data_IF_108882434009
#
_entry.id   IF_108882434009
#
_cell.length_a   1.000
_cell.length_b   1.000
_cell.length_c   1.000
_cell.angle_alpha   90.00
_cell.angle_beta   90.00
_cell.angle_gamma   90.00
#
_symmetry.space_group_name_H-M   'P 1'
#
loop_
_entity.id
_entity.type
_entity.pdbx_description
1 polymer ?
#
# COMPACT_ATOMS: atom_id res chain seq x y z
N UNK A 1 -18.92 0.46 -10.85
CA UNK A 1 -18.14 -1.02 -11.02
C UNK A 1 -16.73 -0.95 -11.47
N UNK A 2 -16.18 -0.37 -10.48
CA UNK A 2 -14.48 -0.29 -11.21
C UNK A 2 -14.15 -1.26 -10.14
N UNK A 3 -14.11 -2.24 -11.41
CA UNK A 3 -13.05 -4.06 -11.09
C UNK A 3 -11.97 -2.99 -11.17
N UNK A 4 -11.09 -3.28 -10.14
CA UNK A 4 -9.38 -3.30 -10.46
C UNK A 4 -9.24 -4.62 -10.41
N UNK A 5 -9.60 -4.78 -11.60
CA UNK A 5 -8.77 -6.05 -11.53
C UNK A 5 -7.09 -5.87 -12.32
N UNK A 6 -6.01 -6.06 -11.19
CA UNK A 6 -4.90 -6.11 -11.51
C UNK A 6 -4.45 -7.74 -12.94
N UNK A 7 -5.17 -7.48 -13.57
CA UNK A 7 -5.13 -9.08 -14.95
C UNK A 7 -3.79 -8.35 -15.50
N UNK A 8 -2.98 -8.49 -14.81
CA UNK A 8 -1.37 -8.34 -15.54
C UNK A 8 -0.47 -9.56 -14.53
N UNK A 9 -0.28 -10.48 -15.42
CA UNK A 9 1.01 -11.60 -15.41
C UNK A 9 1.52 -11.34 -13.27
N UNK A 10 1.72 -12.55 -13.09
CA UNK A 10 2.93 -12.74 -12.16
C UNK A 10 3.79 -11.61 -11.23
N UNK A 11 3.66 -10.29 -11.65
CA UNK A 11 4.40 -8.97 -10.65
C UNK A 11 2.86 -8.30 -9.63
N UNK A 12 3.94 -7.93 -8.65
CA UNK A 12 2.73 -7.30 -8.03
C UNK A 12 3.76 -5.95 -7.48
N UNK A 13 3.01 -4.80 -7.15
CA UNK A 13 3.01 -3.82 -6.67
C UNK A 13 3.40 -3.23 -4.63
N UNK A 14 4.60 -3.80 -4.42
CA UNK A 14 5.26 -4.03 -2.98
C UNK A 14 5.68 -2.52 -2.34
N UNK A 15 5.11 -2.32 -1.47
CA UNK A 15 4.97 -1.09 -0.97
C UNK A 15 6.06 -1.71 0.70
N UNK A 16 7.33 -1.16 0.73
CA UNK A 16 8.02 -2.05 1.96
C UNK A 16 8.25 -1.02 3.23
N UNK A 17 8.01 -0.77 4.21
CA UNK A 17 7.92 0.21 5.19
C UNK A 17 8.35 -0.18 6.47
N UNK A 18 9.33 1.09 7.24
CA UNK A 18 9.80 0.26 8.34
C UNK A 18 9.70 1.23 8.98
N UNK A 19 9.37 1.73 10.64
CA UNK A 19 10.01 2.57 11.45
C UNK A 19 11.40 2.08 11.72
N UNK A 20 12.07 3.61 11.83
CA UNK A 20 13.38 3.37 12.45
C UNK A 20 14.31 2.30 13.11
N UNK A 21 13.67 1.81 14.53
CA UNK A 21 14.33 0.88 14.90
C UNK A 21 13.89 -0.61 14.34
N UNK A 22 13.21 -0.77 13.10
CA UNK A 22 12.94 -2.31 12.52
C UNK A 22 13.57 -1.95 10.93
N UNK A 23 14.27 -0.77 10.63
CA UNK A 23 14.75 -0.85 9.52
C UNK A 23 15.95 -2.08 8.92
N UNK A 24 16.59 -2.64 10.33
CA UNK A 24 17.96 -3.67 10.01
C UNK A 24 17.20 -5.00 9.95
N UNK A 25 15.99 -5.37 10.56
CA UNK A 25 14.89 -5.95 10.20
C UNK A 25 14.41 -6.55 8.94
N UNK A 26 14.07 -5.46 8.18
CA UNK A 26 13.05 -5.27 7.11
C UNK A 26 14.54 -5.63 6.00
N UNK A 27 15.47 -4.61 6.43
CA UNK A 27 16.79 -5.01 4.83
C UNK A 27 17.06 -6.63 5.07
N UNK A 28 17.43 -6.85 5.84
CA UNK A 28 18.11 -8.50 6.82
C UNK A 28 16.86 -9.48 5.81
N UNK A 29 15.82 -9.22 5.97
CA UNK A 29 14.33 -10.04 5.66
C UNK A 29 13.98 -9.97 4.25
N UNK A 30 14.42 -8.51 3.24
CA UNK A 30 14.45 -8.53 2.51
C UNK A 30 15.56 -9.24 1.26
N UNK A 31 16.82 -8.94 1.70
CA UNK A 31 18.04 -9.50 1.03
C UNK A 31 17.94 -10.76 0.99
N UNK A 32 17.25 -11.32 2.29
CA UNK A 32 16.83 -13.12 1.93
C UNK A 32 15.88 -13.51 1.16
N UNK A 33 14.91 -12.44 0.64
CA UNK A 33 13.63 -12.79 -0.29
C UNK A 33 14.07 -12.14 -1.72
N UNK A 34 15.56 -11.73 -1.65
CA UNK A 34 15.78 -10.49 -3.02
C UNK A 34 15.40 -11.78 -4.24
N UNK A 35 15.51 -12.49 -4.38
CA UNK A 35 14.94 -13.14 -5.51
C UNK A 35 13.46 -13.19 -6.05
N UNK A 36 12.55 -13.55 -5.07
CA UNK A 36 11.18 -13.14 -4.84
C UNK A 36 10.73 -11.85 -5.09
N UNK A 37 11.37 -11.00 -4.10
CA UNK A 37 11.20 -9.62 -4.95
C UNK A 37 11.55 -8.93 -6.26
N UNK A 38 12.74 -9.34 -6.27
CA UNK A 38 13.13 -8.85 -8.15
C UNK A 38 11.98 -9.28 -9.29
N UNK A 39 10.95 -9.96 -8.63
CA UNK A 39 9.95 -10.39 -9.41
C UNK A 39 8.64 -9.98 -9.35
N UNK A 40 9.41 -8.59 -8.91
CA UNK A 40 7.83 -7.53 -8.37
C UNK A 40 8.87 -6.27 -8.61
N UNK A 41 7.51 -5.27 -8.30
CA UNK A 41 7.99 -3.63 -8.25
C UNK A 41 7.71 -3.54 -6.91
N UNK A 42 8.83 -2.57 -6.57
CA UNK A 42 8.92 -2.24 -5.15
C UNK A 42 8.77 -0.74 -4.75
N UNK A 43 8.26 -0.51 -4.16
CA UNK A 43 7.91 0.68 -3.44
C UNK A 43 8.65 1.01 -2.07
N UNK A 44 8.90 2.25 -1.30
CA UNK A 44 9.02 2.20 -0.09
C UNK A 44 9.31 3.63 0.56
N UNK A 45 9.19 4.10 1.78
CA UNK A 45 9.13 5.51 2.25
C UNK A 45 10.76 5.55 2.35
N UNK A 46 11.01 6.81 2.68
CA UNK A 46 11.86 7.67 3.32
C UNK A 46 13.20 7.13 2.81
N UNK A 47 14.31 7.01 3.63
CA UNK A 47 15.61 6.69 3.91
C UNK A 47 15.67 5.05 4.16
N UNK A 48 14.71 4.36 3.82
CA UNK A 48 14.20 2.71 3.84
C UNK A 48 14.09 2.33 2.35
N UNK A 49 13.74 3.49 1.47
CA UNK A 49 13.48 2.83 0.39
C UNK A 49 14.95 3.22 -0.33
N UNK A 50 16.01 3.82 0.02
CA UNK A 50 17.30 4.12 -0.55
C UNK A 50 17.91 2.90 -0.14
N UNK A 51 18.00 2.81 1.40
CA UNK A 51 18.64 1.65 2.14
C UNK A 51 18.90 0.34 1.08
N UNK A 52 17.25 0.32 1.12
CA UNK A 52 16.50 -1.20 0.18
C UNK A 52 17.23 -1.30 -0.94
N UNK A 53 17.37 -0.13 -1.90
CA UNK A 53 18.04 0.22 -3.42
C UNK A 53 19.23 0.00 -3.49
N UNK A 54 20.18 0.27 -2.74
CA UNK A 54 21.61 -0.08 -2.63
C UNK A 54 21.71 -1.33 -2.01
N UNK A 55 21.19 -1.91 -0.63
CA UNK A 55 21.08 -3.56 -0.61
C UNK A 55 20.84 -4.97 -1.15
N UNK A 56 19.56 -4.17 -1.85
CA UNK A 56 19.11 -5.30 -2.71
C UNK A 56 19.83 -4.72 -4.18
N UNK A 57 20.36 -4.43 -4.45
CA UNK A 57 20.66 -3.71 -6.10
C UNK A 57 19.09 -4.29 -6.94
N UNK A 58 18.57 -3.61 -6.50
CA UNK A 58 17.17 -3.70 -7.38
C UNK A 58 16.94 -2.07 -7.68
N UNK A 59 15.50 -1.58 -8.28
CA UNK A 59 15.09 -0.41 -8.37
C UNK A 59 13.94 -0.07 -7.25
N UNK A 60 14.30 0.56 -6.72
CA UNK A 60 12.86 1.39 -5.79
C UNK A 60 12.51 2.28 -5.97
N UNK A 61 11.16 2.52 -6.14
CA UNK A 61 10.23 3.95 -6.02
C UNK A 61 10.01 3.96 -4.77
N UNK A 62 10.44 5.43 -4.66
CA UNK A 62 10.82 6.18 -3.22
C UNK A 62 9.74 7.59 -3.05
N UNK A 63 8.79 7.35 -1.69
CA UNK A 63 8.06 8.00 -1.25
C UNK A 63 9.00 9.30 -0.04
N UNK A 64 8.16 10.00 -0.09
CA UNK A 64 8.87 10.84 1.36
C UNK A 64 8.60 9.64 2.70
N UNK A 65 9.57 10.06 3.72
CA UNK A 65 9.64 9.35 4.97
C UNK A 65 8.51 9.44 5.59
N UNK A 66 7.89 8.83 6.27
CA UNK A 66 6.19 8.20 7.09
C UNK A 66 6.28 10.09 8.21
N UNK A 67 7.24 10.21 8.93
CA UNK A 67 6.81 11.98 8.96
C UNK A 67 6.92 13.11 8.37
N UNK A 68 6.79 12.53 7.16
CA UNK A 68 6.73 13.97 5.90
C UNK A 68 5.58 13.48 5.28
N UNK A 69 4.80 12.65 5.62
CA UNK A 69 3.80 12.24 4.93
C UNK A 69 3.91 10.98 3.69
N UNK A 70 4.94 10.39 3.92
CA UNK A 70 5.43 9.15 2.98
C UNK A 70 3.88 8.07 3.00
N UNK A 71 3.37 7.74 4.83
CA UNK A 71 2.41 7.07 4.65
C UNK A 71 1.02 7.37 4.49
N UNK A 72 0.74 8.48 4.13
CA UNK A 72 -0.13 8.82 3.17
C UNK A 72 -0.25 8.92 1.99
N UNK A 73 1.11 9.08 1.56
CA UNK A 73 1.35 8.76 -0.21
C UNK A 73 0.86 7.64 -0.50
N UNK A 74 1.69 6.44 0.46
CA UNK A 74 1.06 4.70 0.17
C UNK A 74 0.08 4.74 0.34
N UNK A 75 -0.95 5.27 1.17
CA UNK A 75 -2.41 5.07 1.52
C UNK A 75 -3.15 5.98 0.31
N UNK A 76 -2.88 6.90 -0.43
CA UNK A 76 -3.26 6.89 -1.70
C UNK A 76 -3.24 6.27 -2.83
N UNK A 77 -1.73 6.06 -2.90
CA UNK A 77 -2.05 4.73 -4.05
C UNK A 77 -2.39 3.43 -3.87
N UNK A 78 -2.94 2.96 -2.73
CA UNK A 78 -3.93 2.10 -2.37
C UNK A 78 -5.02 2.55 -3.05
N UNK A 79 -5.73 3.19 -2.37
CA UNK A 79 -6.77 4.40 -2.88
C UNK A 79 -6.54 4.61 -4.49
N UNK A 80 -5.94 4.58 -4.72
CA UNK A 80 -5.86 4.61 -6.60
C UNK A 80 -5.42 3.39 -7.29
N UNK A 81 -5.40 2.37 -6.49
CA UNK A 81 -5.04 1.22 -7.01
C UNK A 81 -3.44 0.44 -7.71
N UNK A 82 -2.97 1.53 -7.20
CA UNK A 82 -1.24 1.51 -7.49
C UNK A 82 -0.44 0.43 -6.59
N UNK A 83 -1.06 0.11 -5.75
CA UNK A 83 -0.24 -1.01 -4.44
C UNK A 83 -0.91 -2.26 -4.38
N UNK A 84 -0.51 -3.50 -4.34
CA UNK A 84 -1.01 -4.39 -4.59
C UNK A 84 -0.53 -5.53 -2.70
N UNK A 85 0.53 -4.92 -2.65
CA UNK A 85 0.93 -5.66 -0.69
C UNK A 85 1.20 -4.38 0.09
N UNK A 86 1.17 -4.48 1.25
CA UNK A 86 2.33 -3.51 2.03
C UNK A 86 2.92 -4.67 3.03
N UNK A 87 3.83 -4.79 3.26
CA UNK A 87 4.97 -5.03 4.14
C UNK A 87 5.41 -3.51 5.17
N UNK A 88 5.08 -3.92 6.35
CA UNK A 88 5.57 -3.06 7.45
C UNK A 88 5.40 -3.43 8.45
N UNK A 89 7.09 -3.10 8.80
CA UNK A 89 7.43 -3.74 10.38
C UNK A 89 7.52 -2.57 11.04
N UNK A 90 6.76 -2.88 11.53
CA UNK A 90 6.15 -2.01 12.86
C UNK A 90 6.95 -1.75 14.28
N UNK A 91 7.23 -0.90 15.03
CA UNK A 91 7.49 -0.58 16.41
C UNK A 91 6.23 -0.73 17.14
N UNK A 92 5.90 -1.52 18.02
CA UNK A 92 4.82 -1.52 19.22
C UNK A 92 5.45 -0.60 19.83
N UNK A 93 6.65 -0.86 20.29
CA UNK A 93 7.13 0.20 21.64
C UNK A 93 7.65 1.10 21.62
N UNK A 94 7.97 1.87 20.49
CA UNK A 94 8.38 3.38 20.14
C UNK A 94 6.92 3.77 20.39
N UNK A 95 7.23 4.95 20.22
CA UNK A 95 6.16 6.80 20.25
C UNK A 95 6.73 7.13 19.10
N UNK A 96 5.55 7.34 18.19
CA UNK A 96 6.15 7.62 16.69
C UNK A 96 4.96 9.36 16.62
N UNK A 97 5.83 10.60 16.40
CA UNK A 97 4.70 11.24 15.95
C UNK A 97 3.86 11.81 14.82
N UNK A 98 3.49 10.40 14.19
CA UNK A 98 2.73 10.58 13.03
C UNK A 98 2.18 9.11 12.95
N UNK A 99 1.96 8.53 13.98
CA UNK A 99 1.21 7.48 14.65
C UNK A 99 -0.09 6.98 13.90
N UNK A 100 -0.98 8.36 13.99
CA UNK A 100 -2.46 8.63 13.02
C UNK A 100 -2.36 8.14 12.13
N UNK A 101 -1.10 8.68 11.08
CA UNK A 101 -0.90 8.15 9.70
C UNK A 101 -0.84 6.47 9.88
N UNK A 102 -0.19 6.37 10.62
CA UNK A 102 -0.10 4.80 10.75
C UNK A 102 -1.54 4.12 10.65
N UNK A 103 -2.30 4.43 11.31
CA UNK A 103 -3.64 4.04 11.81
C UNK A 103 -4.75 4.47 10.49
N UNK A 104 -4.51 5.16 9.89
CA UNK A 104 -5.11 5.48 8.88
C UNK A 104 -4.39 4.68 7.35
N UNK A 105 -3.53 4.58 7.78
CA UNK A 105 -3.09 3.44 6.09
C UNK A 105 -3.03 2.10 6.73
N UNK A 106 -3.53 1.67 7.74
CA UNK A 106 -4.16 0.48 8.29
C UNK A 106 -5.67 0.85 7.65
N UNK A 107 -6.51 1.31 8.16
CA UNK A 107 -7.56 1.53 7.79
C UNK A 107 -8.20 1.67 6.53
N UNK A 108 -6.57 2.40 5.21
CA UNK A 108 -7.09 2.17 4.09
C UNK A 108 -6.83 0.96 3.19
N UNK A 109 -5.98 0.24 3.89
CA UNK A 109 -5.52 -1.42 3.58
C UNK A 109 -6.57 -2.19 3.84
N UNK A 110 -7.15 -1.63 4.64
CA UNK A 110 -8.90 -2.85 4.98
C UNK A 110 -9.73 -2.14 4.15
N UNK A 111 -9.76 -0.94 4.04
CA UNK A 111 -11.32 -0.66 3.17
C UNK A 111 -10.90 -1.23 1.79
N UNK A 112 -9.73 -1.13 1.28
CA UNK A 112 -9.47 -1.67 -0.22
C UNK A 112 -8.91 -3.12 -0.40
N UNK A 113 -9.14 -4.16 0.30
CA UNK A 113 -8.69 -5.60 0.88
C UNK A 113 -8.10 -5.32 0.06
N UNK A 114 -6.65 -4.76 0.58
CA UNK A 114 -5.22 -5.07 0.52
C UNK A 114 -4.33 -5.55 1.54
N UNK A 115 -3.55 -6.79 1.21
CA UNK A 115 -2.85 -7.42 2.35
C UNK A 115 -2.07 -6.77 2.90
N UNK A 116 -2.13 -6.72 3.87
CA UNK A 116 -0.63 -5.86 4.97
C UNK A 116 -0.09 -6.50 6.43
N UNK A 117 0.96 -6.87 6.09
CA UNK A 117 2.05 -7.36 6.89
C UNK A 117 2.55 -6.85 7.75
N UNK A 118 2.22 -6.80 9.38
CA UNK A 118 2.59 -5.89 10.55
C UNK A 118 4.30 -5.94 10.65
N UNK A 119 4.70 -7.42 10.74
CA UNK A 119 5.70 -8.20 11.14
C UNK A 119 6.38 -9.31 10.08
N UNK A 120 7.33 -9.56 10.51
CA UNK A 120 8.32 -11.13 9.67
C UNK A 120 7.32 -11.80 9.13
N UNK A 121 6.88 -12.47 10.29
CA UNK A 121 6.43 -13.70 9.82
C UNK A 121 4.87 -13.53 9.31
N UNK A 122 4.19 -12.23 9.22
CA UNK A 122 3.32 -12.34 8.10
C UNK A 122 3.65 -11.75 6.62
N UNK A 123 4.92 -11.33 6.37
CA UNK A 123 5.37 -11.18 5.76
C UNK A 123 5.56 -12.56 4.99
N UNK A 124 6.56 -13.39 5.52
CA UNK A 124 6.55 -14.70 5.00
C UNK A 124 5.86 -15.45 4.40
N UNK A 125 4.92 -15.58 5.50
CA UNK A 125 3.34 -15.83 5.06
C UNK A 125 2.52 -15.42 3.55
N UNK A 126 2.56 -14.47 3.22
CA UNK A 126 2.39 -13.55 2.19
C UNK A 126 2.98 -13.70 1.22
N UNK A 127 4.32 -13.60 1.17
CA UNK A 127 5.31 -13.68 0.39
C UNK A 127 4.97 -15.28 -0.62
N UNK A 128 5.20 -15.88 0.15
CA UNK A 128 5.33 -17.90 0.13
C UNK A 128 4.22 -17.99 -0.50
N UNK A 129 2.75 -17.26 -0.36
CA UNK A 129 1.72 -17.67 -0.91
C UNK A 129 1.66 -17.66 -2.47
N UNK A 130 0.93 -18.83 -3.11
CA UNK A 130 0.92 -19.03 -4.25
C UNK A 130 -0.10 -17.63 -5.02
N UNK A 131 -0.59 -16.91 -4.23
CA UNK A 131 -1.32 -15.87 -4.61
C UNK A 131 -0.81 -14.77 -4.88
N UNK A 132 0.71 -14.92 -4.47
CA UNK A 132 1.79 -13.64 -5.20
C UNK A 132 1.80 -13.84 -6.73
N UNK A 133 1.40 -14.97 -7.53
CA UNK A 133 2.17 -15.19 -8.84
C UNK A 133 0.77 -15.51 -9.47
N UNK A 134 -0.16 -15.46 -8.89
CA UNK A 134 -1.35 -16.01 -9.67
C UNK A 134 -2.60 -14.65 -10.04
N UNK A 135 -3.81 -15.14 -10.66
CA UNK A 135 -4.64 -14.14 -10.59
C UNK A 135 -5.63 -13.74 -9.18
N UNK A 136 -5.77 -12.58 -8.40
CA UNK A 136 -6.24 -12.54 -7.62
C UNK A 136 -7.53 -11.41 -7.47
N UNK A 137 -8.61 -11.45 -7.25
CA UNK A 137 -9.40 -10.23 -7.31
C UNK A 137 -10.17 -9.99 -5.77
N UNK A 138 -9.32 -8.69 -5.69
CA UNK A 138 -9.82 -8.11 -4.33
C UNK A 138 -11.47 -7.58 -3.99
N UNK A 139 -11.57 -8.17 -2.55
CA UNK A 139 -12.86 -7.35 -2.47
C UNK A 139 -13.24 -6.33 -1.97
N UNK A 140 -13.03 -5.02 -2.29
CA UNK A 140 -12.85 -3.63 -1.43
C UNK A 140 -14.49 -3.72 -0.53
N UNK A 141 -14.14 -3.15 0.25
CA UNK A 141 -15.79 -2.75 1.56
C UNK A 141 -15.97 -1.38 0.78
N UNK A 142 -16.76 -1.04 -0.70
CA UNK A 142 -16.89 0.38 -0.55
C UNK A 142 -18.14 0.23 -0.04
N UNK A 143 -18.87 1.42 0.47
CA UNK A 143 -20.27 1.65 1.08
C UNK A 143 -20.96 1.64 -0.13
N UNK A 144 -22.15 1.26 0.28
CA UNK A 144 -22.99 1.15 -0.76
C UNK A 144 -23.18 2.80 -0.85
N UNK A 145 -23.42 3.51 -2.35
CA UNK A 145 -23.35 4.61 -2.87
C UNK A 145 -25.03 5.19 -2.06
N UNK A 146 -25.42 5.35 -0.80
CA UNK A 146 -26.94 6.37 -0.32
C UNK A 146 -26.67 7.18 -1.65
N UNK A 147 -28.03 6.72 -2.45
CA UNK A 147 -28.52 8.09 -3.30
C UNK A 147 -28.32 9.31 -2.88
N UNK A 148 -27.77 10.06 -2.82
CA UNK A 148 -27.74 11.68 -2.36
C UNK A 148 -29.19 11.94 -2.58
N UNK A 149 -29.89 11.84 -1.57
CA UNK A 149 -31.40 13.05 -1.79
C UNK A 149 -30.79 14.43 -1.59
N UNK A 150 -30.96 14.35 -3.62
CA UNK A 150 -31.03 16.31 -3.35
C UNK A 150 -30.54 16.74 -4.43
N UNK A 151 -30.02 15.60 -5.49
CA UNK A 151 -30.20 16.27 -7.05
C UNK A 151 -30.86 16.40 -7.37
N UNK A 152 -32.15 17.63 -7.29
CA UNK A 152 -33.10 17.72 -8.31
C UNK A 152 -32.47 18.41 -9.82
N UNK A 153 -32.92 17.92 -11.14
CA UNK A 153 -31.83 18.78 -12.17
C UNK A 153 -32.65 20.27 -12.00
N UNK A 154 -31.38 21.02 -11.80
CA UNK A 154 -31.40 22.59 -12.34
C UNK A 154 -31.90 22.62 -13.76
N UNK A 155 -33.19 22.75 -13.28
CA UNK A 155 -34.24 23.19 -14.54
C UNK A 155 -33.53 24.33 -14.85
N UNK A 156 -32.78 24.94 -16.78
CA UNK A 156 -32.79 26.20 -16.66
C UNK A 156 -33.82 26.93 -16.94
N UNK A 157 -33.92 27.88 -15.99
CA UNK A 157 -35.19 28.80 -16.35
C UNK A 157 -34.77 29.90 -17.64
N UNK A 158 -36.01 28.79 -18.89
CA UNK A 158 -35.56 29.81 -19.47
C UNK A 158 -35.70 31.58 -19.87
N UNK A 159 -34.47 31.68 -20.85
CA UNK A 159 -34.74 32.91 -21.11
C UNK A 159 -36.34 33.81 -22.28
N UNK A 160 -36.52 34.65 -20.84
CA UNK A 160 -38.11 35.35 -21.95
C UNK A 160 -37.74 36.50 -22.53
N UNK A 161 -38.06 36.32 -23.79
CA UNK A 161 -37.40 37.07 -24.85
C UNK A 161 -37.77 38.69 -24.66
#
# INVERSE_FOLDING_TARGET
MIAHASAQGSSRNIALIAHDNRKPDLVEWAQFNRETLSKHVLFATGTTGQILSDELELPVNRYLSGALGGDQQVGAAIAEGKIDLVIFFSDPLAAHAHDVDVKALLRIAVLYDVPIACNRASADFMLSSPLMVSAYARHPHMPQETPTVGQEPRTRLGAVA
#
